data_IF_436054261232
#
_entry.id   IF_436054261232
#
_cell.length_a   1.000
_cell.length_b   1.000
_cell.length_c   1.000
_cell.angle_alpha   90.00
_cell.angle_beta   90.00
_cell.angle_gamma   90.00
#
_symmetry.space_group_name_H-M   'P 1'
#
loop_
_entity.id
_entity.type
_entity.pdbx_description
1 polymer ?
#
# COMPACT_ATOMS: atom_id res chain seq x y z
N UNK A 1 25.26 11.16 12.36
CA UNK A 1 24.56 9.79 13.22
C UNK A 1 23.41 9.73 12.36
N UNK A 2 22.48 10.86 12.40
CA UNK A 2 20.96 11.25 11.72
C UNK A 2 20.51 10.64 10.55
N UNK A 3 22.02 11.16 10.03
CA UNK A 3 22.31 10.80 8.26
C UNK A 3 22.11 9.11 7.72
N UNK A 4 22.90 8.99 8.51
CA UNK A 4 22.76 7.22 8.04
C UNK A 4 21.38 6.32 8.47
N UNK A 5 21.11 6.85 10.20
CA UNK A 5 19.61 6.19 10.27
C UNK A 5 18.32 6.30 9.62
N UNK A 6 18.93 7.77 8.69
CA UNK A 6 17.58 8.53 7.66
C UNK A 6 18.11 7.40 7.00
N UNK A 7 19.59 6.95 6.51
CA UNK A 7 19.74 6.37 5.03
C UNK A 7 19.16 5.25 5.04
N UNK A 8 19.44 4.11 6.35
CA UNK A 8 18.85 3.20 6.49
C UNK A 8 17.22 3.20 6.74
N UNK A 9 16.40 3.44 6.94
CA UNK A 9 15.08 3.59 6.67
C UNK A 9 14.67 4.24 5.80
N UNK A 10 15.09 4.70 4.48
CA UNK A 10 14.99 4.91 3.23
C UNK A 10 15.34 3.45 2.45
N UNK A 11 16.38 2.89 2.80
CA UNK A 11 16.87 1.78 2.12
C UNK A 11 15.62 0.21 2.35
N UNK A 12 15.41 0.40 3.34
CA UNK A 12 14.64 -0.31 3.91
C UNK A 12 13.52 -0.28 3.56
N UNK A 13 12.52 1.14 3.64
CA UNK A 13 10.93 1.25 2.72
C UNK A 13 11.40 0.85 1.58
N UNK A 14 12.48 1.23 0.83
CA UNK A 14 12.46 0.82 -0.64
C UNK A 14 12.41 -0.62 -0.91
N UNK A 15 13.18 -1.14 -0.21
CA UNK A 15 13.43 -2.76 -0.11
C UNK A 15 11.94 -3.31 -0.17
N UNK A 16 11.25 -2.78 0.72
CA UNK A 16 9.81 -2.95 1.23
C UNK A 16 9.30 -3.00 0.09
N UNK A 17 9.46 -1.64 -0.49
CA UNK A 17 8.47 -1.54 -1.90
C UNK A 17 8.64 -2.25 -3.16
N UNK A 18 10.44 -2.73 -3.13
CA UNK A 18 10.23 -3.62 -4.37
C UNK A 18 9.57 -5.01 -3.93
N UNK A 19 9.59 -5.93 -2.74
CA UNK A 19 9.13 -6.93 -2.49
C UNK A 19 7.72 -7.17 -2.61
N UNK A 20 7.21 -5.87 -2.32
CA UNK A 20 5.42 -5.79 -2.33
C UNK A 20 4.94 -5.53 -3.82
N UNK A 21 5.90 -4.85 -4.80
CA UNK A 21 5.81 -4.52 -6.29
C UNK A 21 5.90 -6.26 -7.02
N UNK A 22 6.94 -7.24 -6.48
CA UNK A 22 7.21 -8.37 -6.63
C UNK A 22 6.11 -9.09 -6.83
N UNK A 23 5.48 -9.50 -5.63
CA UNK A 23 4.04 -9.85 -4.99
C UNK A 23 3.09 -9.71 -6.46
N UNK A 24 2.52 -10.97 -6.97
CA UNK A 24 1.82 -10.77 -8.34
C UNK A 24 0.41 -10.33 -8.02
N UNK A 25 0.04 -10.57 -6.28
CA UNK A 25 -1.52 -9.81 -5.79
C UNK A 25 -1.25 -8.44 -5.63
N UNK A 26 -2.36 -7.94 -5.53
CA UNK A 26 -3.00 -6.87 -4.84
C UNK A 26 -2.37 -6.94 -3.54
N UNK A 27 -1.56 -5.48 -2.98
CA UNK A 27 -1.47 -5.21 -1.62
C UNK A 27 -2.09 -3.79 -1.18
N UNK A 28 -2.85 -3.81 -0.23
CA UNK A 28 -3.64 -2.59 0.52
C UNK A 28 -3.29 -2.85 1.52
N UNK A 29 -2.84 -1.62 2.24
CA UNK A 29 -2.49 -1.21 3.87
C UNK A 29 -3.10 -0.31 4.31
N UNK A 30 -4.10 -0.25 5.48
CA UNK A 30 -4.59 0.26 5.92
C UNK A 30 -4.24 0.79 7.37
N UNK A 31 -4.84 1.67 8.16
CA UNK A 31 -4.33 2.64 9.59
C UNK A 31 -5.15 1.11 10.08
N UNK A 32 -5.50 1.48 11.67
CA UNK A 32 -5.90 0.68 12.63
C UNK A 32 -7.37 1.69 12.67
N UNK A 33 -7.67 2.41 11.95
CA UNK A 33 -9.29 2.97 11.87
C UNK A 33 -10.04 2.56 10.72
N UNK A 34 -9.09 1.57 9.44
CA UNK A 34 -9.20 1.28 8.21
C UNK A 34 -9.39 2.35 6.84
N UNK A 35 -8.90 3.03 7.43
CA UNK A 35 -8.46 4.12 6.63
C UNK A 35 -7.08 3.88 5.70
N UNK A 36 -7.36 3.90 4.21
CA UNK A 36 -6.10 3.21 3.52
C UNK A 36 -5.11 4.38 3.43
N UNK A 37 -3.86 3.66 3.61
CA UNK A 37 -2.57 4.44 3.66
C UNK A 37 -1.33 3.94 2.76
N UNK A 38 -1.60 2.69 2.15
CA UNK A 38 -1.44 2.41 1.15
C UNK A 38 -1.82 1.81 0.03
N UNK A 39 -1.65 1.85 -1.37
CA UNK A 39 -1.46 0.43 -2.21
C UNK A 39 -0.43 0.29 -3.46
N UNK A 40 0.05 -1.29 -3.47
CA UNK A 40 0.70 -1.23 -4.82
C UNK A 40 0.01 -0.97 -5.96
N UNK A 41 1.15 -1.03 -6.99
CA UNK A 41 0.19 -1.00 -8.44
C UNK A 41 -0.77 -1.96 -8.75
N UNK A 42 -0.73 -3.32 -8.18
CA UNK A 42 -1.29 -4.23 -9.13
C UNK A 42 -2.70 -3.53 -8.26
N UNK A 43 -3.06 -3.54 -6.36
CA UNK A 43 -4.15 -3.10 -6.36
C UNK A 43 -4.67 -1.95 -7.19
N UNK A 44 -4.20 -0.65 -7.48
CA UNK A 44 -4.88 0.16 -8.30
C UNK A 44 -4.81 -0.32 -9.06
N UNK A 45 -4.38 -1.34 -9.71
CA UNK A 45 -5.12 -1.92 -11.22
C UNK A 45 -6.50 -2.60 -10.68
N UNK A 46 -6.11 -3.06 -10.20
CA UNK A 46 -7.20 -4.56 -9.73
C UNK A 46 -8.57 -3.43 -9.27
N UNK A 47 -8.49 -2.64 -8.35
CA UNK A 47 -9.57 -1.73 -7.98
C UNK A 47 -10.01 -1.07 -8.74
N UNK A 48 -9.18 -0.59 -9.47
CA UNK A 48 -9.80 0.59 -10.70
C UNK A 48 -9.23 2.03 -10.20
N UNK A 49 -9.17 1.72 -8.45
CA UNK A 49 -8.50 3.30 -8.13
C UNK A 49 -7.04 3.82 -7.73
N UNK A 50 -6.80 4.98 -7.99
CA UNK A 50 -5.42 5.36 -7.62
C UNK A 50 -5.52 5.82 -6.12
N UNK A 51 -3.88 5.24 -5.63
CA UNK A 51 -3.48 5.54 -4.24
C UNK A 51 -3.81 6.68 -3.62
N UNK A 52 -3.36 7.93 -4.46
CA UNK A 52 -4.32 9.39 -4.13
C UNK A 52 -5.20 9.66 -4.12
N UNK A 53 -6.43 8.94 -4.48
CA UNK A 53 -7.65 9.16 -4.54
C UNK A 53 -8.86 8.12 -3.63
N UNK A 54 -7.81 7.15 -2.96
CA UNK A 54 -7.75 5.87 -1.59
C UNK A 54 -7.49 6.62 -0.89
N UNK A 55 -6.43 7.78 -0.54
CA UNK A 55 -5.75 7.53 0.71
C UNK A 55 -7.04 8.04 1.51
N UNK A 56 -7.15 7.81 3.03
CA UNK A 56 -8.02 8.53 3.78
C UNK A 56 -9.23 7.66 3.50
N UNK A 57 -9.47 7.04 2.62
CA UNK A 57 -10.98 6.48 2.58
C UNK A 57 -10.92 4.95 3.39
N UNK A 58 -12.24 4.32 3.37
CA UNK A 58 -12.23 2.88 4.49
C UNK A 58 -12.20 2.00 3.19
N UNK A 59 -11.80 1.07 3.35
CA UNK A 59 -11.13 0.00 2.70
C UNK A 59 -12.13 -0.79 1.85
N UNK A 60 -13.39 -1.01 2.62
CA UNK A 60 -14.81 -1.03 2.63
C UNK A 60 -15.41 -0.61 1.02
N UNK A 61 -14.73 0.75 1.01
CA UNK A 61 -15.13 1.55 -0.31
C UNK A 61 -14.99 1.25 -1.48
N UNK A 62 -13.20 0.66 -1.76
CA UNK A 62 -12.42 0.77 -2.28
C UNK A 62 -12.30 -0.65 -2.63
N UNK A 63 -12.49 -2.08 -2.07
CA UNK A 63 -12.22 -3.31 -2.32
C UNK A 63 -13.49 -4.03 -2.03
N UNK A 64 -14.47 -4.71 -2.52
CA UNK A 64 -15.35 -5.38 -1.97
C UNK A 64 -14.74 -7.14 -1.91
N UNK A 65 -14.98 -7.87 -0.94
CA UNK A 65 -15.00 -9.22 -0.73
C UNK A 65 -16.05 -9.97 -1.42
N UNK A 66 -15.83 -10.55 -2.60
CA UNK A 66 -16.61 -11.22 -2.79
C UNK A 66 -16.80 -12.63 -2.24
N UNK A 67 -17.87 -13.25 -1.25
CA UNK A 67 -17.92 -14.59 -1.67
C UNK A 67 -18.13 -15.11 -2.72
N UNK A 68 -17.31 -16.58 -3.14
CA UNK A 68 -17.16 -17.01 -4.24
C UNK A 68 -17.68 -18.77 -3.80
#
# INVERSE_FOLDING_TARGET
EVKNARQALYSEKERLRVTLNSIGDAVIATDTKGLITFMNPIAERMTGWRLKDALHQKIENVMYLKDS
#
